data_IF_794027133313
#
_entry.id   IF_794027133313
#
_cell.length_a   1.000
_cell.length_b   1.000
_cell.length_c   1.000
_cell.angle_alpha   90.00
_cell.angle_beta   90.00
_cell.angle_gamma   90.00
#
_symmetry.space_group_name_H-M   'P 1'
#
loop_
_entity.id
_entity.type
_entity.pdbx_description
1 polymer ?
#
# COMPACT_ATOMS: atom_id res chain seq x y z
N UNK A 1 21.25 -6.54 4.64
CA UNK A 1 21.24 -7.96 4.87
C UNK A 1 22.72 -8.20 5.27
N UNK A 2 22.95 -8.93 5.85
CA UNK A 2 24.18 -9.63 7.03
C UNK A 2 24.43 -9.10 8.35
N UNK A 3 23.35 -9.34 9.19
CA UNK A 3 24.19 -10.59 9.48
C UNK A 3 25.25 -10.55 11.19
N UNK A 4 24.54 -10.73 12.51
CA UNK A 4 25.46 -10.91 13.40
C UNK A 4 26.25 -12.09 13.46
N UNK A 5 27.50 -11.96 12.91
CA UNK A 5 28.36 -12.65 13.78
C UNK A 5 29.92 -11.68 14.37
N UNK A 6 29.90 -12.13 15.67
CA UNK A 6 31.19 -11.96 15.97
C UNK A 6 32.40 -10.00 16.09
N UNK A 7 32.02 -9.82 17.31
CA UNK A 7 32.77 -8.47 17.42
C UNK A 7 33.71 -9.25 18.97
N UNK A 8 35.11 -9.14 18.90
CA UNK A 8 35.96 -8.98 20.09
C UNK A 8 36.41 -8.18 19.56
N UNK A 9 37.83 -7.78 20.67
CA UNK A 9 37.26 -6.32 21.41
C UNK A 9 38.02 -5.70 21.05
N UNK A 10 38.20 -3.95 21.67
CA UNK A 10 38.40 -3.26 22.23
C UNK A 10 37.49 -1.83 22.22
N UNK A 11 37.18 -2.13 23.32
CA UNK A 11 36.42 -0.72 24.25
C UNK A 11 36.05 -0.94 25.55
N UNK A 12 37.82 -0.71 26.08
CA UNK A 12 37.69 -0.12 27.72
C UNK A 12 36.39 0.10 28.25
N UNK A 13 36.23 -0.78 29.45
CA UNK A 13 35.13 -0.35 30.24
C UNK A 13 35.75 0.67 31.35
N UNK A 14 35.07 1.95 31.24
CA UNK A 14 34.89 1.77 32.51
C UNK A 14 33.44 2.78 33.20
N UNK A 15 33.10 2.15 34.16
CA UNK A 15 32.10 2.34 35.10
C UNK A 15 30.83 1.46 34.73
N UNK A 16 30.28 0.58 35.77
CA UNK A 16 29.12 0.44 35.57
C UNK A 16 28.61 1.51 36.02
N UNK A 17 27.94 2.34 35.52
CA UNK A 17 26.97 3.71 35.64
C UNK A 17 25.54 3.08 36.24
N UNK A 18 25.58 2.87 36.97
CA UNK A 18 23.85 2.93 38.01
C UNK A 18 22.87 3.29 36.98
N UNK A 19 22.46 2.66 35.73
CA UNK A 19 21.33 3.31 35.22
C UNK A 19 20.32 3.69 36.21
N UNK A 20 20.28 4.90 35.65
CA UNK A 20 19.61 5.93 36.03
C UNK A 20 17.54 5.18 35.57
N UNK A 21 16.93 5.04 36.59
CA UNK A 21 15.54 4.55 36.78
C UNK A 21 14.47 5.15 35.06
N UNK A 22 15.37 6.44 34.55
CA UNK A 22 14.41 6.85 33.49
C UNK A 22 15.29 7.16 32.14
N UNK A 23 16.46 6.62 32.12
CA UNK A 23 17.23 6.37 30.67
C UNK A 23 16.31 5.80 29.61
N UNK A 24 16.02 6.78 28.29
CA UNK A 24 15.80 5.74 27.50
C UNK A 24 16.49 5.95 26.41
N UNK A 25 16.51 4.60 25.81
CA UNK A 25 17.64 4.47 24.94
C UNK A 25 16.74 4.17 23.17
N UNK A 26 17.10 4.63 22.01
CA UNK A 26 16.62 4.53 20.83
C UNK A 26 17.48 3.50 20.32
N UNK A 27 16.51 2.43 19.99
CA UNK A 27 16.89 1.33 18.89
C UNK A 27 16.26 0.85 17.55
N UNK A 28 17.29 1.07 16.44
CA UNK A 28 17.07 0.70 15.24
C UNK A 28 16.91 -0.99 14.83
N UNK A 29 15.72 -1.04 14.75
CA UNK A 29 15.21 -2.34 14.83
C UNK A 29 14.97 -2.72 13.30
N UNK A 30 16.03 -2.25 12.63
CA UNK A 30 15.76 -2.12 10.52
C UNK A 30 14.08 -2.10 10.29
N UNK A 31 14.02 -2.68 9.13
CA UNK A 31 12.86 -2.69 8.08
C UNK A 31 11.93 -4.05 8.83
N UNK A 32 10.60 -3.73 9.29
CA UNK A 32 9.83 -4.83 9.54
C UNK A 32 9.24 -5.75 8.30
N UNK A 33 9.66 -7.21 8.43
CA UNK A 33 10.00 -8.04 7.41
C UNK A 33 8.14 -8.96 7.52
N UNK A 34 7.33 -8.20 8.29
CA UNK A 34 5.78 -8.94 8.92
C UNK A 34 5.38 -8.27 9.99
N UNK A 35 3.77 -8.11 9.23
CA UNK A 35 2.71 -7.31 9.49
C UNK A 35 2.38 -8.00 11.42
N UNK A 36 1.66 -7.21 11.97
CA UNK A 36 0.87 -7.65 12.94
C UNK A 36 1.67 -6.76 14.41
N UNK A 37 1.41 -7.77 15.58
CA UNK A 37 1.80 -7.27 16.60
C UNK A 37 3.07 -8.29 17.06
N UNK A 38 3.89 -7.61 18.27
CA UNK A 38 5.55 -8.48 18.26
C UNK A 38 5.43 -8.19 19.23
N UNK A 39 5.92 -8.80 20.16
CA UNK A 39 6.45 -8.67 21.77
C UNK A 39 7.63 -8.12 21.43
N UNK A 40 8.04 -7.35 22.31
CA UNK A 40 9.64 -6.45 22.53
C UNK A 40 10.19 -7.36 23.39
N UNK A 41 11.11 -7.81 23.61
CA UNK A 41 11.65 -8.54 24.48
C UNK A 41 13.30 -7.86 24.93
N UNK A 42 13.48 -7.91 26.29
CA UNK A 42 14.80 -6.99 26.36
C UNK A 42 15.59 -8.45 27.07
N UNK A 43 16.93 -8.00 27.09
CA UNK A 43 17.77 -8.65 27.74
C UNK A 43 19.17 -8.12 28.38
N UNK A 44 19.10 -8.51 29.95
CA UNK A 44 19.77 -7.15 30.63
C UNK A 44 21.07 -7.47 30.81
N UNK A 45 22.27 -6.65 30.95
CA UNK A 45 23.38 -6.91 31.73
C UNK A 45 24.28 -8.08 31.34
N UNK A 46 24.32 -8.46 30.01
CA UNK A 46 24.97 -9.95 30.00
C UNK A 46 25.63 -10.44 28.28
N UNK A 47 26.88 -10.76 28.79
CA UNK A 47 27.75 -10.98 27.36
C UNK A 47 26.78 -12.80 26.68
N UNK A 48 25.69 -12.76 27.16
CA UNK A 48 25.28 -13.43 26.88
C UNK A 48 23.79 -13.58 26.01
N UNK A 49 23.32 -12.18 25.76
CA UNK A 49 22.36 -11.74 24.49
C UNK A 49 22.60 -11.36 23.32
N UNK A 50 23.37 -13.09 22.94
CA UNK A 50 23.11 -13.07 21.81
C UNK A 50 22.43 -14.92 21.49
N UNK A 51 21.37 -15.46 22.12
CA UNK A 51 20.26 -16.07 22.56
C UNK A 51 19.08 -15.98 22.99
N UNK A 52 18.14 -16.36 22.04
CA UNK A 52 16.78 -16.18 22.10
C UNK A 52 16.05 -16.04 23.30
N UNK A 53 16.58 -17.20 24.15
CA UNK A 53 16.00 -17.44 25.47
C UNK A 53 16.82 -16.70 26.53
N UNK A 54 17.58 -15.56 26.23
CA UNK A 54 18.24 -14.78 27.68
C UNK A 54 17.26 -13.56 27.42
N UNK A 55 16.31 -13.48 26.77
CA UNK A 55 15.22 -12.39 26.31
C UNK A 55 13.76 -12.23 27.20
N UNK A 56 14.09 -12.43 28.24
CA UNK A 56 12.94 -13.38 29.45
C UNK A 56 12.39 -11.81 29.65
N UNK A 57 13.00 -10.82 29.35
CA UNK A 57 11.62 -9.13 30.11
C UNK A 57 10.89 -8.31 29.21
N UNK A 58 9.96 -8.61 29.20
CA UNK A 58 9.00 -7.94 28.15
C UNK A 58 8.94 -6.06 28.40
N UNK A 59 9.33 -5.69 27.16
CA UNK A 59 9.92 -4.58 27.15
C UNK A 59 8.57 -3.63 26.22
N UNK A 60 7.78 -4.38 26.11
CA UNK A 60 6.37 -3.85 25.19
C UNK A 60 6.02 -4.64 24.22
N UNK A 61 5.23 -4.25 23.60
CA UNK A 61 4.23 -4.76 21.72
C UNK A 61 4.90 -3.56 20.86
N UNK A 62 5.50 -3.79 19.78
CA UNK A 62 5.35 -3.19 18.66
C UNK A 62 4.53 -3.91 17.80
N UNK A 63 3.64 -2.60 16.64
CA UNK A 63 2.80 -3.05 16.16
C UNK A 63 3.16 -2.32 14.36
N UNK A 64 2.94 -3.68 13.34
CA UNK A 64 3.57 -3.56 12.15
C UNK A 64 2.29 -2.84 11.34
N UNK A 65 2.12 -1.97 10.97
CA UNK A 65 0.45 -1.88 10.12
C UNK A 65 0.94 -2.21 8.59
N UNK A 66 0.04 -2.24 8.24
CA UNK A 66 0.88 -3.11 6.59
C UNK A 66 -0.58 -3.21 5.92
N UNK A 67 -1.05 -2.92 4.58
CA UNK A 67 -2.19 -3.25 3.48
C UNK A 67 -1.28 -4.78 3.45
N UNK A 68 -2.55 -5.89 3.29
CA UNK A 68 -2.39 -7.38 2.50
C UNK A 68 -1.99 -7.37 1.34
N UNK A 69 -1.93 -6.60 0.79
CA UNK A 69 -2.00 -6.66 -1.21
C UNK A 69 -2.78 -7.46 -1.78
N UNK A 70 -2.40 -7.54 -3.36
CA UNK A 70 -3.31 -8.47 -3.92
C UNK A 70 -4.49 -8.13 -4.01
N UNK A 71 -5.37 -7.21 -3.93
CA UNK A 71 -6.45 -6.72 -3.77
C UNK A 71 -6.87 -6.46 -5.16
N UNK A 72 -7.63 -6.48 -6.00
CA UNK A 72 -7.95 -5.85 -7.61
C UNK A 72 -9.44 -4.94 -7.05
N UNK A 73 -9.03 -3.66 -7.65
CA UNK A 73 -9.91 -3.13 -7.86
C UNK A 73 -10.56 -2.66 -8.97
N UNK A 74 -11.53 -2.14 -9.85
CA UNK A 74 -12.02 -1.35 -10.79
C UNK A 74 -12.61 -0.65 -10.43
N UNK A 75 -12.36 0.54 -11.40
CA UNK A 75 -13.05 1.97 -10.90
C UNK A 75 -13.57 2.53 -12.79
N UNK A 76 -14.67 3.11 -12.86
CA UNK A 76 -14.44 3.59 -14.26
C UNK A 76 -14.36 5.02 -14.18
N UNK A 77 -13.72 5.20 -16.04
CA UNK A 77 -13.81 6.92 -16.21
C UNK A 77 -14.50 7.93 -15.94
N UNK A 78 -14.41 8.94 -15.16
CA UNK A 78 -15.29 9.87 -15.27
C UNK A 78 -16.57 9.48 -14.39
N UNK A 79 -16.34 8.58 -13.69
CA UNK A 79 -17.48 7.95 -12.48
C UNK A 79 -17.89 9.22 -11.46
N UNK A 80 -19.26 9.21 -11.42
CA UNK A 80 -19.38 10.03 -10.10
C UNK A 80 -20.29 9.56 -9.12
N UNK A 81 -20.29 8.89 -7.83
CA UNK A 81 -18.98 9.48 -7.11
C UNK A 81 -17.58 8.87 -7.58
N UNK A 82 -16.34 9.30 -7.07
CA UNK A 82 -15.22 9.26 -7.29
C UNK A 82 -14.74 7.56 -7.09
N UNK A 83 -13.76 7.17 -7.54
CA UNK A 83 -13.00 6.04 -7.41
C UNK A 83 -12.44 5.86 -5.99
N UNK A 84 -13.45 4.47 -5.56
CA UNK A 84 -13.09 4.64 -4.11
C UNK A 84 -12.42 3.39 -3.67
N UNK A 85 -11.28 2.76 -3.06
CA UNK A 85 -10.56 1.77 -2.92
C UNK A 85 -10.55 1.28 -1.43
N UNK A 86 -11.30 0.55 -1.51
CA UNK A 86 -11.17 -0.57 0.52
C UNK A 86 -9.88 -1.17 0.17
N UNK A 87 -9.12 -1.25 1.01
CA UNK A 87 -7.84 -1.35 1.24
C UNK A 87 -8.13 -2.75 2.33
N UNK A 88 -7.59 -3.87 2.56
CA UNK A 88 -7.61 -4.57 3.79
C UNK A 88 -6.26 -4.63 3.96
N UNK A 89 -6.04 -4.78 5.76
CA UNK A 89 -4.78 -4.71 6.15
C UNK A 89 -4.62 -5.09 7.68
N UNK A 90 -3.22 -4.64 8.07
CA UNK A 90 -3.30 -4.96 10.35
C UNK A 90 -3.02 -3.72 10.48
N UNK A 91 -3.95 -2.90 11.34
CA UNK A 91 -3.58 -1.73 12.06
C UNK A 91 -3.68 -0.98 10.90
N UNK A 92 -4.89 -0.89 10.12
CA UNK A 92 -4.98 0.53 9.51
C UNK A 92 -5.79 1.39 9.94
N UNK A 93 -5.05 2.85 9.48
CA UNK A 93 -5.76 3.91 10.30
C UNK A 93 -6.12 5.06 9.28
N UNK A 94 -6.97 6.08 9.55
CA UNK A 94 -7.61 6.63 8.31
C UNK A 94 -6.82 7.94 8.13
N UNK A 95 -5.27 7.50 9.27
CA UNK A 95 -4.32 8.68 8.24
C UNK A 95 -3.21 8.21 7.40
N UNK A 96 -3.54 6.56 7.49
CA UNK A 96 -2.68 5.51 6.04
C UNK A 96 -2.83 6.60 4.63
N UNK A 97 -1.99 6.00 3.67
CA UNK A 97 -2.02 6.94 2.27
C UNK A 97 -1.78 5.74 1.41
N UNK A 98 -2.12 5.80 0.55
CA UNK A 98 -1.96 5.01 -0.99
C UNK A 98 -1.73 6.38 -1.98
N UNK A 99 -0.81 5.79 -3.13
CA UNK A 99 -0.32 6.23 -4.13
C UNK A 99 -0.70 5.63 -5.44
N UNK A 100 -1.17 5.88 -6.33
CA UNK A 100 -1.24 5.23 -7.55
C UNK A 100 -0.17 5.07 -8.72
N UNK A 101 0.51 4.36 -8.84
CA UNK A 101 1.43 3.86 -9.64
C UNK A 101 1.17 3.40 -10.92
N UNK A 102 1.99 3.73 -12.14
CA UNK A 102 2.13 2.68 -13.18
C UNK A 102 2.59 0.88 -12.83
N UNK A 103 1.86 0.06 -13.41
CA UNK A 103 2.97 -1.47 -13.64
C UNK A 103 4.17 -1.07 -13.92
N UNK A 104 4.95 -1.59 -12.98
CA UNK A 104 6.06 -1.81 -13.27
C UNK A 104 7.18 -1.13 -12.42
N UNK A 105 6.68 0.18 -12.01
CA UNK A 105 7.53 1.34 -10.69
C UNK A 105 7.50 1.08 -9.76
N UNK A 106 9.16 1.10 -9.06
CA UNK A 106 8.79 0.52 -7.39
C UNK A 106 7.97 1.51 -6.72
N UNK A 107 7.33 0.55 -5.83
CA UNK A 107 6.46 1.71 -4.64
C UNK A 107 7.81 2.45 -4.20
N UNK A 108 8.77 2.10 -3.84
CA UNK A 108 9.71 3.38 -3.33
C UNK A 108 9.91 4.68 -4.20
N UNK A 109 10.14 4.37 -5.39
CA UNK A 109 9.88 5.47 -6.43
C UNK A 109 8.70 5.85 -6.78
N UNK A 110 7.72 5.75 -6.61
CA UNK A 110 6.44 7.26 -6.45
C UNK A 110 6.69 8.21 -5.87
N UNK A 111 6.48 9.16 -7.19
CA UNK A 111 7.39 10.49 -6.35
C UNK A 111 5.33 11.05 -6.02
N UNK A 112 5.26 11.46 -4.51
CA UNK A 112 4.00 11.69 -4.15
C UNK A 112 3.54 13.37 -4.30
N UNK A 113 2.27 13.37 -5.61
CA UNK A 113 1.66 14.90 -5.46
C UNK A 113 0.66 14.81 -4.70
N UNK A 114 -0.31 15.54 -3.77
CA UNK A 114 -1.37 15.78 -3.43
C UNK A 114 -1.90 15.88 -4.84
N UNK A 115 -3.42 15.08 -4.71
CA UNK A 115 -4.60 15.46 -5.22
C UNK A 115 -5.28 16.55 -4.65
N UNK A 116 -4.84 17.91 -5.57
CA UNK A 116 -5.38 18.99 -5.16
C UNK A 116 -6.84 18.86 -5.61
N UNK A 117 -8.04 19.19 -4.79
CA UNK A 117 -9.45 19.40 -5.39
C UNK A 117 -9.15 20.44 -6.10
N UNK A 118 -10.12 20.15 -7.33
CA UNK A 118 -10.43 21.17 -8.43
C UNK A 118 -9.46 21.58 -9.65
N UNK A 119 -9.22 21.22 -10.47
CA UNK A 119 -9.01 22.41 -11.98
C UNK A 119 -7.74 22.21 -12.37
N UNK A 120 -6.83 21.44 -12.36
CA UNK A 120 -5.52 21.77 -13.04
C UNK A 120 -5.09 20.87 -14.29
N UNK A 121 -5.95 21.06 -15.41
CA UNK A 121 -5.33 19.86 -16.43
C UNK A 121 -3.71 20.62 -16.88
N UNK A 122 -3.03 20.49 -15.82
CA UNK A 122 -1.04 20.32 -16.50
C UNK A 122 -0.84 18.95 -16.74
N UNK A 123 -1.18 18.19 -17.95
CA UNK A 123 -0.36 17.66 -18.68
C UNK A 123 0.55 18.42 -19.76
N UNK A 124 1.38 19.46 -18.64
CA UNK A 124 3.08 19.58 -19.20
C UNK A 124 3.48 19.11 -19.85
N UNK A 125 3.66 18.63 -20.94
CA UNK A 125 4.17 17.85 -21.29
C UNK A 125 5.94 17.73 -21.23
N UNK A 126 6.32 17.01 -20.69
CA UNK A 126 7.84 16.94 -20.10
C UNK A 126 7.88 16.88 -18.75
N UNK A 127 7.53 17.06 -17.81
CA UNK A 127 7.34 16.68 -16.70
C UNK A 127 7.36 15.55 -15.65
N UNK A 128 7.63 14.87 -14.83
CA UNK A 128 7.74 13.63 -14.26
C UNK A 128 5.88 13.11 -13.84
N UNK A 129 5.39 12.77 -14.60
CA UNK A 129 4.05 12.00 -13.67
C UNK A 129 3.89 12.10 -12.12
N UNK A 130 2.99 13.55 -11.68
CA UNK A 130 3.44 13.21 -10.37
C UNK A 130 1.93 12.05 -9.99
N UNK A 131 1.96 11.03 -9.10
CA UNK A 131 1.06 10.25 -8.70
C UNK A 131 0.12 10.46 -7.64
N UNK A 132 -1.07 9.96 -7.99
CA UNK A 132 -1.94 11.32 -6.95
C UNK A 132 -1.88 9.96 -5.86
N UNK A 133 -1.80 10.79 -4.50
CA UNK A 133 -1.94 10.31 -3.79
C UNK A 133 -3.17 10.95 -2.73
N UNK A 134 -3.48 9.89 -1.98
CA UNK A 134 -5.08 9.95 -1.06
C UNK A 134 -5.21 9.54 0.34
N UNK A 135 -5.01 9.88 1.13
CA UNK A 135 -5.47 9.63 2.49
C UNK A 135 -6.44 9.04 2.66
N UNK A 136 -6.31 8.16 3.72
CA UNK A 136 -7.78 6.85 3.86
C UNK A 136 -8.31 7.99 4.65
N UNK A 137 -10.06 7.79 4.31
CA UNK A 137 -10.86 8.52 4.74
C UNK A 137 -12.32 8.21 5.60
N UNK A 138 -11.49 6.96 5.94
CA UNK A 138 -11.97 5.84 6.93
C UNK A 138 -11.34 5.05 7.05
N UNK A 139 -11.11 3.74 8.34
CA UNK A 139 -10.68 2.73 8.82
C UNK A 139 -11.67 2.13 9.79
N UNK A 140 -11.77 1.01 9.63
CA UNK A 140 -12.68 0.12 10.49
C UNK A 140 -12.22 -1.08 10.62
N UNK A 141 -12.43 -1.99 12.00
CA UNK A 141 -12.59 -3.42 11.74
C UNK A 141 -13.25 -3.99 10.06
N UNK A 142 -11.91 -5.26 10.28
CA UNK A 142 -13.21 -5.90 9.19
C UNK A 142 -14.13 -7.03 9.57
N UNK A 143 -15.29 -6.47 8.83
CA UNK A 143 -16.61 -7.31 8.48
C UNK A 143 -16.09 -8.95 8.65
N UNK A 144 -15.52 -9.31 7.60
CA UNK A 144 -15.30 -10.52 6.81
C UNK A 144 -14.46 -11.03 7.90
N UNK A 145 -13.73 -10.71 9.04
CA UNK A 145 -12.66 -11.26 9.69
C UNK A 145 -12.70 -11.23 10.99
N UNK A 146 -12.50 -12.29 11.68
CA UNK A 146 -12.29 -12.55 13.46
C UNK A 146 -11.43 -12.05 13.93
N UNK A 147 -10.31 -11.70 13.07
CA UNK A 147 -9.45 -11.18 13.74
C UNK A 147 -9.11 -9.72 14.19
N UNK A 148 -9.00 -9.01 15.16
CA UNK A 148 -9.21 -8.46 16.17
C UNK A 148 -7.94 -7.09 15.54
N UNK A 149 -7.31 -7.65 15.06
CA UNK A 149 -6.19 -7.15 14.30
C UNK A 149 -6.31 -6.18 12.89
N UNK A 150 -7.29 -7.25 12.18
CA UNK A 150 -7.39 -6.72 10.64
C UNK A 150 -8.79 -5.34 10.51
N UNK A 151 -8.70 -4.41 9.22
CA UNK A 151 -8.89 -3.70 9.37
C UNK A 151 -9.50 -2.96 7.57
N UNK A 152 -10.23 -2.67 7.27
CA UNK A 152 -10.33 -2.00 6.15
C UNK A 152 -10.03 -0.82 5.88
N UNK A 153 -9.67 0.03 5.36
CA UNK A 153 -9.55 1.27 5.16
C UNK A 153 -10.03 1.77 3.73
N UNK A 154 -10.75 3.15 3.49
CA UNK A 154 -11.23 3.75 2.57
C UNK A 154 -10.23 4.49 2.07
N UNK A 155 -10.50 4.72 0.63
CA UNK A 155 -9.02 5.69 0.27
C UNK A 155 -10.06 5.90 -1.03
N UNK A 156 -10.50 7.06 -1.38
CA UNK A 156 -11.05 8.48 -2.46
C UNK A 156 -9.88 8.69 -3.47
N UNK A 157 -9.62 7.81 -4.47
CA UNK A 157 -8.33 8.01 -5.33
C UNK A 157 -9.24 9.65 -6.19
N UNK A 158 -10.05 10.16 -5.90
CA UNK A 158 -10.20 11.47 -7.36
C UNK A 158 -11.49 10.23 -8.61
N UNK A 159 -10.56 11.44 -9.10
CA UNK A 159 -10.97 11.51 -11.11
C UNK A 159 -9.77 10.98 -11.82
N UNK A 160 -9.15 10.02 -11.99
CA UNK A 160 -8.46 9.30 -12.77
C UNK A 160 -8.84 10.15 -14.48
N UNK A 161 -7.49 10.17 -14.84
CA UNK A 161 -7.64 11.02 -16.17
C UNK A 161 -7.16 9.64 -17.08
N UNK A 162 -6.94 9.24 -16.94
CA UNK A 162 -6.02 7.60 -17.58
C UNK A 162 -6.54 6.44 -17.10
N UNK A 163 -7.08 5.94 -18.36
CA UNK A 163 -7.36 4.43 -18.55
C UNK A 163 -6.16 3.55 -17.82
N UNK A 164 -6.42 2.22 -17.62
CA UNK A 164 -5.51 0.95 -17.85
C UNK A 164 -4.70 0.85 -16.37
N UNK A 165 -4.33 -0.19 -16.46
CA UNK A 165 -3.67 -0.79 -14.88
C UNK A 165 -2.79 -0.41 -14.08
N UNK A 166 -2.94 0.12 -13.07
CA UNK A 166 -2.23 0.75 -12.06
C UNK A 166 -2.08 -0.23 -10.88
N UNK A 167 -0.95 -0.24 -10.30
CA UNK A 167 -0.72 -0.60 -8.91
C UNK A 167 -1.03 0.54 -7.71
N UNK A 168 -1.55 0.21 -6.80
CA UNK A 168 -1.43 0.18 -4.96
C UNK A 168 -0.18 0.45 -4.14
N UNK A 169 0.23 1.58 -3.82
CA UNK A 169 1.54 2.03 -3.10
C UNK A 169 0.92 2.09 -1.98
N UNK A 170 1.13 1.62 -0.59
CA UNK A 170 1.24 2.02 0.60
C UNK A 170 1.89 2.47 1.24
N UNK A 171 1.43 3.29 2.44
CA UNK A 171 2.23 3.86 3.56
C UNK A 171 1.61 4.15 4.48
N UNK A 172 1.77 3.28 5.69
CA UNK A 172 1.43 4.18 7.12
C UNK A 172 1.62 5.54 7.31
N UNK A 173 0.85 6.10 7.57
CA UNK A 173 1.16 7.24 7.93
C UNK A 173 1.69 7.23 8.93
N UNK A 174 3.29 7.29 9.41
CA UNK A 174 4.37 7.33 10.57
C UNK A 174 5.09 8.39 10.19
N UNK A 175 5.78 9.35 11.28
CA UNK A 175 6.62 10.18 10.97
C UNK A 175 8.10 9.37 10.98
N UNK A 176 8.67 9.01 9.59
CA UNK A 176 9.93 8.50 9.75
C UNK A 176 11.07 9.09 9.95
N UNK A 177 12.19 8.63 9.68
CA UNK A 177 13.42 9.21 10.40
C UNK A 177 14.36 9.99 8.97
N UNK A 178 12.99 10.49 8.19
CA UNK A 178 13.41 11.05 6.51
C UNK A 178 13.69 12.57 7.11
N UNK A 179 13.94 13.19 5.94
CA UNK A 179 14.62 14.60 6.35
C UNK A 179 13.28 15.82 6.45
N UNK A 180 12.07 14.74 6.39
CA UNK A 180 10.79 15.83 6.41
C UNK A 180 10.02 16.04 7.40
N UNK A 181 9.25 16.60 8.03
CA UNK A 181 8.36 16.18 9.01
C UNK A 181 7.10 15.65 8.90
N UNK A 182 6.75 15.74 8.11
CA UNK A 182 5.35 15.38 7.20
C UNK A 182 5.41 14.12 6.62
N UNK A 183 4.68 12.83 7.14
CA UNK A 183 4.52 11.47 6.82
C UNK A 183 3.68 11.22 5.64
N UNK A 184 3.89 10.29 4.62
CA UNK A 184 3.90 9.79 3.51
C UNK A 184 4.07 10.89 2.11
N UNK A 185 5.13 11.74 2.26
CA UNK A 185 5.54 13.09 1.30
C UNK A 185 6.57 12.88 0.57
N UNK A 186 7.30 11.45 0.53
CA UNK A 186 8.13 10.97 -0.04
C UNK A 186 8.24 9.08 -0.45
N UNK A 187 8.39 9.18 -1.94
CA UNK A 187 8.56 8.07 -2.29
C UNK A 187 8.84 6.83 -1.50
N UNK A 188 10.12 6.85 -0.85
CA UNK A 188 10.72 6.12 -0.20
C UNK A 188 9.52 5.29 1.33
N UNK A 189 8.39 6.09 1.49
CA UNK A 189 7.59 5.44 2.11
C UNK A 189 6.66 4.21 1.98
N UNK A 190 6.33 4.94 0.67
CA UNK A 190 5.57 3.72 0.10
C UNK A 190 6.33 2.42 0.11
N UNK A 191 6.47 1.90 0.71
CA UNK A 191 7.13 0.38 0.96
C UNK A 191 6.40 -0.76 0.32
N UNK A 192 5.37 -0.30 0.12
CA UNK A 192 4.00 -1.94 -0.22
C UNK A 192 3.36 -1.44 -0.75
N UNK A 193 2.95 -2.85 -1.80
CA UNK A 193 2.01 -2.67 -2.70
C UNK A 193 0.51 -3.31 -1.84
N UNK A 194 -0.67 -2.40 -1.90
CA UNK A 194 -2.10 -2.82 -1.41
C UNK A 194 -2.26 -3.19 -2.48
N UNK A 195 -2.94 -3.65 -3.29
CA UNK A 195 -3.15 -3.79 -4.93
C UNK A 195 -3.27 -3.29 -6.50
N UNK A 196 -4.43 -3.55 -7.00
CA UNK A 196 -4.08 -3.17 -8.28
C UNK A 196 -5.84 -2.75 -8.80
N UNK A 197 -5.64 -1.69 -9.06
CA UNK A 197 -6.74 -0.98 -10.37
C UNK A 197 -7.00 -0.59 -11.36
N UNK A 198 -7.57 -0.97 -12.08
CA UNK A 198 -7.93 -1.02 -13.18
C UNK A 198 -8.99 -0.07 -13.30
N UNK A 199 -8.34 1.11 -14.39
CA UNK A 199 -9.34 2.21 -14.91
C UNK A 199 -10.04 1.90 -16.16
N UNK A 200 -11.13 1.78 -16.09
CA UNK A 200 -11.62 1.05 -17.38
C UNK A 200 -12.89 2.83 -17.71
N UNK A 201 -12.58 2.75 -19.52
CA UNK A 201 -13.43 3.21 -20.24
C UNK A 201 -14.90 3.32 -20.25
N UNK A 202 -14.98 1.59 -20.41
CA UNK A 202 -16.56 0.90 -20.43
C UNK A 202 -17.10 0.70 -19.42
N UNK A 203 -18.29 0.49 -19.18
CA UNK A 203 -19.11 -0.13 -18.33
C UNK A 203 -19.33 -1.74 -18.10
N UNK A 204 -18.67 -2.43 -17.16
CA UNK A 204 -18.47 -3.83 -17.26
C UNK A 204 -20.27 -4.01 -17.22
N UNK A 205 -21.07 -4.97 -18.01
CA UNK A 205 -21.94 -5.63 -17.88
C UNK A 205 -22.05 -7.10 -18.98
N UNK A 206 -22.93 -7.64 -18.27
CA UNK A 206 -23.12 -9.18 -18.32
C UNK A 206 -23.83 -9.49 -19.78
N UNK A 207 -23.65 -9.78 -20.30
CA UNK A 207 -24.32 -10.35 -21.25
C UNK A 207 -24.50 -11.92 -22.12
N UNK A 208 -25.63 -12.00 -22.14
CA UNK A 208 -26.10 -13.83 -22.60
C UNK A 208 -26.34 -13.75 -24.26
N UNK A 209 -26.12 -14.72 -24.72
CA UNK A 209 -26.50 -15.15 -26.17
C UNK A 209 -26.35 -16.77 -26.00
N UNK A 210 -27.97 -17.17 -26.89
CA UNK A 210 -27.82 -18.23 -27.39
C UNK A 210 -27.18 -18.26 -28.57
N UNK A 211 -26.61 -20.24 -28.40
CA UNK A 211 -26.03 -20.57 -29.36
C UNK A 211 -27.12 -20.70 -30.84
N UNK A 212 -26.83 -20.41 -31.91
CA UNK A 212 -27.86 -20.88 -33.13
C UNK A 212 -28.42 -19.29 -33.37
N UNK A 213 -28.28 -18.23 -32.45
CA UNK A 213 -28.55 -17.36 -32.84
C UNK A 213 -28.05 -15.69 -33.01
N UNK A 214 -28.27 -15.12 -33.43
CA UNK A 214 -28.23 -13.39 -33.76
C UNK A 214 -27.65 -13.16 -32.16
N UNK A 215 -26.35 -12.33 -31.94
CA UNK A 215 -26.19 -11.94 -30.86
C UNK A 215 -26.09 -10.46 -30.78
N UNK A 216 -26.66 -9.55 -30.67
CA UNK A 216 -26.78 -8.25 -30.61
C UNK A 216 -26.18 -7.83 -29.22
N UNK A 217 -25.05 -7.10 -29.11
CA UNK A 217 -24.69 -6.66 -27.82
C UNK A 217 -23.99 -4.86 -28.11
N UNK A 218 -24.73 -4.11 -27.74
CA UNK A 218 -24.44 -2.92 -26.97
C UNK A 218 -23.77 -2.72 -25.51
N UNK A 219 -21.99 -2.01 -25.74
CA UNK A 219 -21.63 -1.28 -24.73
C UNK A 219 -21.96 -0.17 -23.84
N UNK A 220 -22.15 0.27 -22.93
CA UNK A 220 -21.69 1.73 -22.46
C UNK A 220 -20.36 1.86 -22.20
N UNK A 221 -20.32 2.60 -22.02
CA UNK A 221 -19.10 3.40 -21.42
C UNK A 221 -18.60 5.43 -21.90
N UNK A 222 -17.98 5.49 -21.11
CA UNK A 222 -17.42 7.21 -21.48
C UNK A 222 -16.55 7.26 -22.46
N UNK A 223 -17.31 8.45 -23.12
CA UNK A 223 -16.08 8.63 -24.76
C UNK A 223 -15.77 7.16 -25.45
N UNK A 224 -16.84 6.68 -25.85
CA UNK A 224 -16.59 5.67 -26.49
C UNK A 224 -17.30 6.21 -28.06
N UNK A 225 -16.43 5.79 -29.38
CA UNK A 225 -16.50 6.35 -30.72
C UNK A 225 -17.01 5.03 -31.53
N UNK A 226 -17.62 5.49 -32.55
CA UNK A 226 -17.99 4.53 -33.47
C UNK A 226 -16.80 3.40 -34.01
N UNK A 227 -16.31 3.98 -34.06
CA UNK A 227 -14.51 3.24 -34.18
C UNK A 227 -13.51 2.03 -33.54
N UNK A 228 -14.86 2.82 -32.23
CA UNK A 228 -14.22 1.27 -31.06
C UNK A 228 -14.51 -0.04 -31.73
N UNK A 229 -13.84 -0.99 -31.21
CA UNK A 229 -14.52 -2.69 -31.45
C UNK A 229 -14.39 -3.64 -30.31
N UNK A 230 -15.56 -4.31 -30.12
CA UNK A 230 -15.73 -5.29 -29.03
C UNK A 230 -14.82 -6.71 -29.58
N UNK A 231 -14.07 -6.57 -28.58
CA UNK A 231 -13.74 -8.70 -28.57
C UNK A 231 -14.53 -9.56 -27.62
N UNK A 232 -14.69 -10.78 -28.20
CA UNK A 232 -15.45 -11.72 -27.64
C UNK A 232 -13.91 -12.33 -27.69
N UNK A 233 -13.71 -11.94 -25.92
CA UNK A 233 -12.96 -13.07 -25.63
C UNK A 233 -12.94 -14.86 -25.12
N UNK A 234 -12.48 -15.39 -26.14
CA UNK A 234 -12.73 -16.79 -25.90
C UNK A 234 -11.77 -17.42 -24.62
N UNK A 235 -11.28 -16.97 -24.08
CA UNK A 235 -10.18 -17.35 -23.31
C UNK A 235 -10.66 -17.93 -21.74
N UNK A 236 -10.16 -18.48 -20.94
CA UNK A 236 -10.57 -19.38 -19.81
C UNK A 236 -10.16 -18.05 -18.52
N UNK A 237 -9.09 -16.94 -18.64
CA UNK A 237 -8.68 -16.30 -17.39
C UNK A 237 -9.67 -15.18 -17.79
N UNK A 238 -9.55 -14.79 -16.19
CA UNK A 238 -10.56 -13.68 -15.67
C UNK A 238 -10.30 -12.12 -16.35
N UNK A 239 -9.50 -12.14 -17.21
CA UNK A 239 -8.90 -10.96 -17.89
C UNK A 239 -9.38 -10.87 -19.44
N UNK A 240 -9.79 -9.50 -19.36
CA UNK A 240 -9.54 -9.99 -21.30
C UNK A 240 -8.41 -9.25 -21.95
N UNK A 241 -8.28 -9.62 -23.04
CA UNK A 241 -6.74 -9.60 -23.54
C UNK A 241 -5.89 -10.16 -23.14
N UNK A 242 -5.42 -11.45 -22.54
CA UNK A 242 -4.08 -12.07 -21.76
C UNK A 242 -4.35 -13.77 -22.79
N UNK A 243 -4.74 -13.43 -23.63
CA UNK A 243 -4.79 -14.44 -24.67
C UNK A 243 -3.67 -13.72 -25.76
N UNK A 244 -2.40 -13.92 -25.87
CA UNK A 244 -1.35 -13.49 -26.69
C UNK A 244 -1.50 -15.07 -27.96
#
# INVERSE_FOLDING_TARGET
VRSNPGLSPLALWPGQEQGDLTTSMDINMGIALGQGSRHLCACYGGSDCNQPSRFTLNAGVMVVRSAIGGEEFVCVWGSTPNCTLKVRGKFLQSTDVVAVAPIGTPCKEVQPTPIAGVAAPLFLAGLPFGMPVSRATSASSDPDSDAADQYVATFDIGEMSSDGRFKICYCASYDGADAGDTPCDVGDEFTQEAGVVEISRVYPSAFECAVGRACDVSAAGHQLRSTDVLLADLGGASICGSVA
#
